data_IF_364923862724
#
_entry.id   IF_364923862724
#
_cell.length_a   1.000
_cell.length_b   1.000
_cell.length_c   1.000
_cell.angle_alpha   90.00
_cell.angle_beta   90.00
_cell.angle_gamma   90.00
#
_symmetry.space_group_name_H-M   'P 1'
#
loop_
_entity.id
_entity.type
_entity.pdbx_description
1 polymer ?
#
# COMPACT_ATOMS: atom_id res chain seq x y z
N UNK A 1 -30.36 10.91 31.58
CA UNK A 1 -31.47 11.63 30.78
C UNK A 1 -30.72 12.86 30.42
N UNK A 2 -29.97 12.64 28.98
CA UNK A 2 -29.27 14.01 28.17
C UNK A 2 -30.07 14.51 26.94
N UNK A 3 -29.81 15.64 26.57
CA UNK A 3 -30.55 16.24 25.44
C UNK A 3 -30.18 16.04 24.28
N UNK A 4 -30.39 15.82 23.38
CA UNK A 4 -29.78 15.49 21.72
C UNK A 4 -30.03 16.82 21.17
N UNK A 5 -29.05 17.73 21.18
CA UNK A 5 -28.78 18.55 19.68
C UNK A 5 -29.11 17.74 18.26
N UNK A 6 -30.43 18.17 17.57
CA UNK A 6 -30.45 18.66 16.04
C UNK A 6 -30.03 19.49 15.42
N UNK A 7 -29.15 19.69 14.45
CA UNK A 7 -29.10 21.18 13.19
C UNK A 7 -29.13 20.35 12.45
N UNK A 8 -29.55 21.11 11.28
CA UNK A 8 -30.07 21.49 9.95
C UNK A 8 -29.43 21.63 9.53
N UNK A 9 -29.27 21.21 7.63
CA UNK A 9 -29.71 21.78 6.89
C UNK A 9 -28.12 22.53 5.86
N UNK A 10 -27.43 22.37 4.77
CA UNK A 10 -27.41 23.35 3.40
C UNK A 10 -27.57 22.55 2.03
N UNK A 11 -28.58 22.24 1.32
CA UNK A 11 -28.17 22.05 -0.30
C UNK A 11 -27.73 23.41 -0.90
N UNK A 12 -26.76 23.11 -1.62
CA UNK A 12 -26.79 23.99 -2.91
C UNK A 12 -26.74 22.67 -4.45
N UNK A 13 -27.82 22.86 -4.88
CA UNK A 13 -27.45 22.95 -6.19
C UNK A 13 -26.88 23.68 -7.33
N UNK A 14 -26.82 23.32 -8.50
CA UNK A 14 -26.19 24.01 -9.41
C UNK A 14 -26.64 23.06 -10.70
N UNK A 15 -27.45 23.63 -11.71
CA UNK A 15 -28.34 22.78 -12.39
C UNK A 15 -27.77 24.19 -13.72
N UNK A 16 -27.13 23.59 -14.89
CA UNK A 16 -27.40 24.30 -16.20
C UNK A 16 -27.25 23.19 -17.37
N UNK A 17 -28.63 23.37 -17.87
CA UNK A 17 -29.15 22.92 -18.77
C UNK A 17 -29.01 22.81 -20.39
N UNK A 18 -28.59 22.42 -21.38
CA UNK A 18 -28.95 22.31 -22.89
C UNK A 18 -29.28 20.68 -23.53
N UNK A 19 -30.50 20.78 -24.19
CA UNK A 19 -30.69 19.45 -25.27
C UNK A 19 -30.89 19.45 -26.43
N UNK A 20 -31.37 18.73 -27.07
CA UNK A 20 -31.44 17.80 -27.73
C UNK A 20 -31.28 17.46 -29.09
N UNK A 21 -30.98 15.95 -29.65
CA UNK A 21 -30.92 15.82 -30.73
C UNK A 21 -30.76 13.91 -31.06
N UNK A 22 -31.87 13.32 -30.92
CA UNK A 22 -31.84 12.49 -31.71
C UNK A 22 -31.55 12.29 -32.94
N UNK A 23 -31.19 11.31 -33.77
CA UNK A 23 -31.37 10.70 -35.26
C UNK A 23 -30.55 9.30 -35.58
N UNK A 24 -31.25 8.31 -35.21
CA UNK A 24 -32.06 7.68 -36.13
C UNK A 24 -30.94 7.41 -37.51
N UNK A 25 -31.62 5.68 -37.70
CA UNK A 25 -31.03 4.83 -38.58
C UNK A 25 -31.50 5.40 -39.93
N UNK A 26 -30.26 5.44 -41.15
CA UNK A 26 -30.54 5.21 -42.29
C UNK A 26 -29.28 5.53 -43.49
N UNK A 27 -28.47 4.74 -43.62
CA UNK A 27 -28.20 4.32 -44.94
C UNK A 27 -28.32 5.45 -46.32
N UNK A 28 -27.31 5.01 -46.88
CA UNK A 28 -27.42 5.03 -48.93
C UNK A 28 -26.65 6.77 -48.74
N UNK A 29 -25.38 6.02 -49.96
CA UNK A 29 -24.86 6.58 -51.33
C UNK A 29 -23.81 7.69 -50.68
N UNK A 30 -22.62 7.77 -50.96
CA UNK A 30 -21.60 8.21 -52.07
C UNK A 30 -21.32 9.62 -52.03
N UNK A 31 -20.18 9.83 -51.53
CA UNK A 31 -19.46 11.46 -51.65
C UNK A 31 -18.34 11.75 -51.33
N UNK A 32 -17.43 11.41 -52.52
CA UNK A 32 -15.60 11.89 -52.23
C UNK A 32 -15.09 13.06 -51.31
N UNK A 33 -14.40 13.30 -50.36
CA UNK A 33 -13.30 13.96 -50.50
C UNK A 33 -12.32 14.17 -49.40
N UNK A 34 -11.15 13.55 -49.70
CA UNK A 34 -9.73 13.98 -48.99
C UNK A 34 -9.33 13.21 -47.72
N UNK A 35 -8.91 12.38 -48.12
CA UNK A 35 -7.70 11.52 -46.98
C UNK A 35 -6.19 12.93 -46.86
N UNK A 36 -6.06 13.33 -45.92
CA UNK A 36 -4.98 14.20 -45.34
C UNK A 36 -4.29 13.10 -44.97
N UNK A 37 -2.95 12.77 -44.91
CA UNK A 37 -1.72 12.37 -44.15
C UNK A 37 -1.35 13.31 -43.65
N UNK A 38 -1.02 12.68 -42.24
CA UNK A 38 0.22 13.20 -41.60
C UNK A 38 0.85 14.24 -40.84
N UNK A 39 1.29 14.15 -39.61
CA UNK A 39 2.04 13.17 -39.30
C UNK A 39 1.70 12.60 -37.99
N UNK A 40 1.38 11.07 -37.73
CA UNK A 40 2.05 10.49 -36.49
C UNK A 40 3.67 10.17 -36.75
N UNK A 41 4.26 10.93 -35.86
CA UNK A 41 5.44 10.67 -35.71
C UNK A 41 6.01 10.84 -33.85
N UNK A 42 6.31 9.54 -33.77
CA UNK A 42 7.09 8.95 -32.39
C UNK A 42 6.90 9.79 -31.26
N UNK A 43 5.78 9.38 -30.42
CA UNK A 43 6.28 9.42 -28.72
C UNK A 43 6.76 8.06 -28.79
N UNK A 44 8.28 8.21 -28.27
CA UNK A 44 8.98 6.83 -28.24
C UNK A 44 8.52 5.83 -27.49
N UNK A 45 8.80 5.03 -27.95
CA UNK A 45 8.33 3.65 -27.49
C UNK A 45 9.67 3.59 -26.81
N UNK A 46 9.27 3.99 -25.02
CA UNK A 46 10.56 3.56 -24.37
C UNK A 46 10.07 2.03 -24.19
N UNK A 47 11.38 1.23 -24.88
CA UNK A 47 11.38 -0.20 -24.52
C UNK A 47 10.61 -0.86 -23.54
N UNK A 48 9.66 -1.86 -23.50
CA UNK A 48 9.24 -2.42 -22.81
C UNK A 48 11.05 -3.16 -21.76
N UNK A 49 10.87 -2.46 -20.61
CA UNK A 49 11.38 -3.22 -19.00
C UNK A 49 9.79 -3.44 -18.70
N UNK A 50 9.88 -4.71 -18.20
CA UNK A 50 8.80 -5.69 -17.29
C UNK A 50 9.67 -4.78 -16.10
N UNK A 51 8.25 -4.77 -15.29
CA UNK A 51 9.00 -4.04 -14.45
C UNK A 51 9.67 -5.20 -13.21
N UNK A 52 11.13 -5.41 -13.40
CA UNK A 52 11.82 -6.48 -12.62
C UNK A 52 11.56 -6.41 -11.17
N UNK A 53 10.94 -7.64 -10.55
CA UNK A 53 10.44 -7.92 -9.19
C UNK A 53 11.81 -8.29 -8.63
N UNK A 54 12.23 -6.95 -7.69
CA UNK A 54 13.32 -7.25 -7.28
C UNK A 54 13.26 -8.88 -6.54
N UNK A 55 14.69 -9.89 -6.79
CA UNK A 55 14.61 -10.80 -6.11
C UNK A 55 15.24 -10.83 -5.03
N UNK A 56 14.96 -11.50 -3.76
CA UNK A 56 15.42 -11.08 -2.47
C UNK A 56 15.88 -12.85 -2.18
N UNK A 57 17.15 -12.50 -1.65
CA UNK A 57 17.43 -14.13 -1.02
C UNK A 57 17.11 -14.63 -0.52
N UNK A 58 17.30 -15.63 0.47
CA UNK A 58 16.74 -16.70 1.34
C UNK A 58 17.06 -16.21 2.43
N UNK A 59 18.71 -15.59 2.53
CA UNK A 59 18.87 -14.88 3.70
C UNK A 59 18.32 -13.51 4.21
N UNK A 60 17.94 -12.74 3.43
CA UNK A 60 17.55 -11.29 3.43
C UNK A 60 15.76 -12.22 3.99
N UNK A 61 14.92 -12.57 3.39
CA UNK A 61 13.93 -13.39 3.99
C UNK A 61 13.60 -13.81 5.39
N UNK A 62 14.71 -14.12 5.36
CA UNK A 62 14.99 -14.72 6.84
C UNK A 62 15.19 -13.96 7.61
N UNK A 63 15.67 -13.40 7.34
CA UNK A 63 16.25 -11.80 8.52
C UNK A 63 15.13 -10.98 8.06
N UNK A 64 14.59 -10.68 7.36
CA UNK A 64 13.15 -9.83 7.17
C UNK A 64 11.76 -10.80 8.00
N UNK A 65 11.88 -11.77 8.22
CA UNK A 65 10.56 -13.10 8.73
C UNK A 65 11.64 -12.82 10.51
N UNK A 66 12.70 -12.41 11.11
CA UNK A 66 12.86 -12.31 12.23
C UNK A 66 12.50 -10.76 12.61
N UNK A 67 13.46 -10.08 11.80
CA UNK A 67 12.91 -8.77 12.13
C UNK A 67 11.25 -8.24 12.27
N UNK A 68 10.31 -8.98 11.71
CA UNK A 68 8.63 -9.15 11.83
C UNK A 68 8.27 -9.22 13.51
N UNK A 69 8.91 -10.47 13.60
CA UNK A 69 8.61 -11.43 14.75
C UNK A 69 8.69 -10.08 16.27
N UNK A 70 10.52 -9.79 16.15
CA UNK A 70 10.46 -8.26 17.28
C UNK A 70 9.71 -7.63 17.01
N UNK A 71 9.70 -6.76 15.94
CA UNK A 71 8.39 -5.54 15.76
C UNK A 71 7.04 -6.03 16.23
N UNK A 72 6.85 -7.11 15.37
CA UNK A 72 5.34 -7.30 16.01
C UNK A 72 5.13 -7.41 17.80
N UNK A 73 6.08 -8.03 18.27
CA UNK A 73 5.98 -8.14 19.80
C UNK A 73 6.19 -6.91 20.83
N UNK A 74 7.30 -6.03 19.85
CA UNK A 74 7.38 -4.64 20.14
C UNK A 74 5.84 -3.78 20.16
N UNK A 75 5.56 -3.82 19.04
CA UNK A 75 3.90 -3.35 19.07
C UNK A 75 3.05 -3.74 19.91
N UNK A 76 3.05 -5.01 20.21
CA UNK A 76 1.83 -5.93 21.07
C UNK A 76 2.25 -5.39 21.93
N UNK A 77 3.66 -5.19 22.81
CA UNK A 77 3.80 -4.41 24.13
C UNK A 77 3.85 -2.97 24.53
N UNK A 78 3.87 -2.18 23.56
CA UNK A 78 3.06 -0.70 23.51
C UNK A 78 1.47 -0.38 23.50
N UNK A 79 1.16 -1.58 22.46
CA UNK A 79 -0.19 -1.62 22.53
C UNK A 79 -0.74 -2.30 23.79
N UNK A 80 -0.48 -2.75 24.21
CA UNK A 80 -0.73 -3.34 26.32
C UNK A 80 -0.46 -1.57 26.81
N UNK A 81 0.61 -1.08 26.91
CA UNK A 81 1.15 -0.23 27.66
C UNK A 81 -0.17 0.98 27.81
N UNK A 82 -0.36 1.36 26.51
CA UNK A 82 -1.41 2.43 25.98
C UNK A 82 -2.72 2.25 26.17
N UNK A 83 -3.12 0.67 26.41
CA UNK A 83 -4.43 0.47 27.38
C UNK A 83 -4.48 1.63 28.29
N UNK A 84 -3.69 1.92 29.15
CA UNK A 84 -3.86 2.46 30.61
C UNK A 84 -3.38 4.06 30.59
N UNK A 85 -3.24 4.23 29.04
CA UNK A 85 -2.52 5.84 29.67
C UNK A 85 -3.89 6.80 28.43
N UNK A 86 -4.77 7.85 29.40
CA UNK A 86 -5.32 8.48 29.51
C UNK A 86 -5.07 9.92 28.49
N UNK A 87 -3.73 10.23 29.27
CA UNK A 87 -3.18 11.35 29.00
C UNK A 87 -2.68 11.45 27.46
N UNK A 88 -3.09 12.41 26.66
CA UNK A 88 -3.36 12.13 24.71
C UNK A 88 -1.15 12.81 24.86
N UNK A 89 -0.98 13.16 25.48
CA UNK A 89 0.78 13.67 25.67
C UNK A 89 1.12 12.27 25.72
N UNK A 90 1.04 11.88 26.70
CA UNK A 90 1.88 10.23 27.47
C UNK A 90 1.59 9.47 25.99
N UNK A 91 0.07 9.09 25.89
CA UNK A 91 0.03 8.55 24.40
C UNK A 91 1.17 8.71 23.04
N UNK A 92 1.08 9.83 22.50
CA UNK A 92 2.17 10.41 21.45
C UNK A 92 3.54 9.69 22.21
N UNK A 93 3.85 10.20 23.97
CA UNK A 93 5.49 9.83 23.58
C UNK A 93 5.67 8.27 23.57
N UNK A 94 4.77 7.48 23.91
CA UNK A 94 4.63 6.02 23.51
C UNK A 94 4.82 5.07 22.19
N UNK A 95 3.86 6.19 21.92
CA UNK A 95 3.93 6.09 20.14
C UNK A 95 5.14 6.12 19.49
N UNK A 96 6.00 7.30 19.76
CA UNK A 96 6.93 7.67 19.42
C UNK A 96 8.66 7.09 19.89
N UNK A 97 8.39 6.00 20.83
CA UNK A 97 9.46 5.22 21.44
C UNK A 97 9.05 4.09 20.86
N UNK A 98 7.73 3.42 20.85
CA UNK A 98 7.38 2.28 20.10
C UNK A 98 8.21 2.54 18.70
N UNK A 99 7.57 3.59 17.64
CA UNK A 99 8.83 3.68 16.63
C UNK A 99 10.26 3.75 16.87
N UNK A 100 10.46 4.06 17.71
CA UNK A 100 11.74 4.41 17.66
C UNK A 100 12.41 2.92 17.97
N UNK A 101 12.28 1.95 18.74
CA UNK A 101 11.98 1.10 19.24
C UNK A 101 12.19 -0.31 17.83
N UNK A 102 10.95 -0.09 17.67
CA UNK A 102 10.23 -0.73 16.30
C UNK A 102 11.71 -0.39 14.92
N UNK A 103 12.47 0.65 15.29
CA UNK A 103 13.48 0.79 14.02
C UNK A 103 14.42 0.30 14.42
N UNK A 104 15.01 0.32 15.92
CA UNK A 104 16.20 0.06 15.84
C UNK A 104 16.27 -1.86 16.38
N UNK A 105 15.12 -2.06 16.23
CA UNK A 105 14.75 -3.77 16.04
C UNK A 105 15.06 -4.32 14.62
N UNK A 106 14.84 -3.60 13.72
CA UNK A 106 15.24 -3.54 12.19
C UNK A 106 16.65 -3.40 11.80
N UNK A 107 16.75 -2.35 12.34
CA UNK A 107 18.23 -2.22 12.29
C UNK A 107 19.70 -2.97 12.99
N UNK A 108 19.20 -3.60 14.05
CA UNK A 108 20.08 -4.54 14.92
C UNK A 108 20.03 -6.01 14.17
N UNK A 109 19.25 -6.47 13.27
CA UNK A 109 18.99 -7.68 12.14
C UNK A 109 20.14 -7.69 11.08
N UNK A 110 20.93 -8.74 11.75
CA UNK A 110 21.87 -8.86 11.09
C UNK A 110 21.62 -8.90 9.08
N UNK A 111 21.79 -8.43 8.52
CA UNK A 111 21.81 -8.77 7.11
C UNK A 111 20.30 -8.16 6.63
N UNK A 112 19.96 -7.23 6.84
CA UNK A 112 18.82 -6.62 6.74
C UNK A 112 18.39 -4.88 6.82
N UNK A 113 18.88 -4.08 6.14
CA UNK A 113 18.44 -2.57 6.51
C UNK A 113 16.98 -2.17 6.16
N UNK A 114 17.21 -1.10 6.48
CA UNK A 114 15.15 -0.80 6.77
C UNK A 114 14.89 -0.57 5.10
N UNK A 115 15.56 0.30 4.07
CA UNK A 115 15.17 0.05 2.72
C UNK A 115 14.88 -1.49 2.53
N UNK A 116 15.39 -2.42 2.82
CA UNK A 116 15.32 -4.11 2.40
C UNK A 116 14.17 -4.45 3.09
N UNK A 117 13.82 -3.97 4.39
CA UNK A 117 12.89 -4.45 5.33
C UNK A 117 11.19 -3.50 4.36
N UNK A 118 11.31 -2.33 3.95
CA UNK A 118 10.18 -1.36 2.93
C UNK A 118 10.23 -1.88 1.57
N UNK A 119 11.45 -2.78 1.13
CA UNK A 119 10.88 -3.16 -0.03
C UNK A 119 10.86 -4.87 0.21
N UNK A 120 11.13 -5.51 0.95
CA UNK A 120 10.57 -6.63 0.98
C UNK A 120 9.08 -6.89 1.42
N UNK A 121 8.46 -6.07 2.73
CA UNK A 121 7.43 -5.90 2.71
C UNK A 121 6.28 -5.06 1.50
N UNK A 122 6.63 -4.48 0.51
CA UNK A 122 5.75 -4.42 -0.35
C UNK A 122 6.21 -4.98 -1.71
N UNK A 123 6.97 -5.99 -1.83
CA UNK A 123 6.79 -6.95 -2.74
C UNK A 123 6.12 -8.16 -2.52
N UNK A 124 6.41 -8.29 -0.68
CA UNK A 124 5.26 -9.29 -0.32
C UNK A 124 3.68 -9.13 -0.61
N UNK A 125 3.57 -7.28 -0.38
CA UNK A 125 1.96 -7.13 -0.71
C UNK A 125 1.65 -7.68 -2.03
N UNK A 126 2.18 -7.54 -3.37
CA UNK A 126 1.77 -7.87 -4.64
C UNK A 126 2.63 -9.53 -5.17
N UNK A 127 3.25 -9.86 -4.77
CA UNK A 127 3.94 -11.27 -4.88
C UNK A 127 3.37 -12.18 -3.95
N UNK A 128 2.60 -12.85 -4.22
CA UNK A 128 2.10 -14.29 -3.43
C UNK A 128 2.60 -15.57 -3.48
N UNK A 129 4.07 -16.00 -3.78
CA UNK A 129 5.18 -16.68 -3.66
C UNK A 129 5.94 -15.96 -2.71
N UNK A 130 6.37 -14.95 -2.58
CA UNK A 130 7.10 -14.14 -1.86
C UNK A 130 6.56 -13.98 -0.46
N UNK A 131 5.15 -13.82 -0.79
CA UNK A 131 4.54 -13.91 0.34
C UNK A 131 4.10 -15.31 1.33
N UNK A 132 4.17 -16.21 0.23
CA UNK A 132 4.13 -17.52 1.00
C UNK A 132 5.26 -18.38 1.34
N UNK A 133 6.47 -18.02 0.61
CA UNK A 133 8.04 -18.00 0.94
C UNK A 133 8.32 -17.06 2.74
N UNK A 134 7.95 -15.76 2.54
CA UNK A 134 7.99 -15.26 4.33
C UNK A 134 6.85 -15.93 5.29
N UNK A 135 5.75 -16.31 4.72
CA UNK A 135 4.70 -16.80 5.91
C UNK A 135 5.85 -18.36 6.26
N UNK A 136 6.09 -19.37 5.42
CA UNK A 136 6.48 -20.63 5.83
C UNK A 136 7.82 -20.44 6.98
N UNK A 137 8.64 -19.12 6.76
CA UNK A 137 10.29 -18.76 7.60
C UNK A 137 9.61 -18.04 8.97
N UNK A 138 8.59 -17.96 8.90
CA UNK A 138 8.08 -17.26 10.49
C UNK A 138 7.32 -18.67 11.01
N UNK A 139 6.49 -19.15 9.87
CA UNK A 139 6.43 -20.59 10.79
C UNK A 139 7.56 -21.85 11.08
N UNK A 140 8.33 -21.86 10.60
CA UNK A 140 9.43 -22.42 10.55
C UNK A 140 10.24 -21.89 12.01
N UNK A 141 10.16 -20.60 11.75
CA UNK A 141 11.20 -19.85 13.74
C UNK A 141 10.15 -20.08 14.55
N UNK A 142 8.96 -19.74 14.35
CA UNK A 142 8.01 -20.37 15.51
C UNK A 142 8.14 -21.77 16.30
N UNK A 143 8.48 -23.07 15.15
CA UNK A 143 8.51 -24.10 15.60
C UNK A 143 10.08 -24.68 16.01
N UNK A 144 10.89 -23.45 16.08
CA UNK A 144 11.82 -23.99 16.14
C UNK A 144 12.28 -23.33 17.40
N UNK A 145 11.79 -22.46 17.70
CA UNK A 145 11.51 -21.90 19.38
C UNK A 145 11.18 -22.83 20.30
N UNK A 146 10.16 -23.56 19.99
CA UNK A 146 9.60 -24.35 20.74
C UNK A 146 9.67 -25.78 21.12
N UNK A 147 11.21 -26.27 20.50
CA UNK A 147 12.05 -27.70 20.76
C UNK A 147 12.81 -27.30 21.34
#
# INVERSE_FOLDING_TARGET
>A
MFPTRKITAATLAAAIAAAPASFALAQDASGDMETQTQPQTEMEQSQDAAPETPVFEDAQIDAFASAVIEVTEIRDQYATELQGVEDETAQQELIDEANAEMRSAIEATDGLTMDDYMAINRAASMDEDLNQRIAQRLEEMQTEDAG
#
